data_IF_431617528537
#
_entry.id   IF_431617528537
#
_cell.length_a   1.000
_cell.length_b   1.000
_cell.length_c   1.000
_cell.angle_alpha   90.00
_cell.angle_beta   90.00
_cell.angle_gamma   90.00
#
_symmetry.space_group_name_H-M   'P 1'
#
loop_
_entity.id
_entity.type
_entity.pdbx_description
1 polymer ?
#
# COMPACT_ATOMS: atom_id res chain seq x y z
N UNK A 1 4.68 2.09 19.37
CA UNK A 1 4.20 1.17 19.13
C UNK A 1 5.42 0.32 18.27
N UNK A 2 5.61 -0.49 18.58
CA UNK A 2 7.02 -1.25 18.28
C UNK A 2 6.53 -1.84 16.68
N UNK A 3 5.57 -2.26 16.35
CA UNK A 3 4.99 -2.83 15.26
C UNK A 3 5.58 -1.72 13.89
N UNK A 4 5.53 -0.63 14.04
CA UNK A 4 5.94 0.63 12.95
C UNK A 4 6.74 0.54 12.61
N UNK A 5 8.14 0.49 13.03
CA UNK A 5 9.60 0.92 12.84
C UNK A 5 10.30 -0.82 11.89
N UNK A 6 11.19 -0.46 10.43
CA UNK A 6 11.97 -0.92 10.12
C UNK A 6 12.67 -1.96 10.94
N UNK A 7 13.40 -1.28 11.50
CA UNK A 7 14.25 -2.37 11.86
C UNK A 7 14.17 -3.14 13.39
N UNK A 8 12.78 -3.03 13.68
CA UNK A 8 11.91 -4.21 14.58
C UNK A 8 11.92 -5.26 13.67
N UNK A 9 11.20 -4.75 12.24
CA UNK A 9 10.44 -5.98 11.24
C UNK A 9 12.08 -6.51 10.94
N UNK A 10 13.33 -6.04 11.02
CA UNK A 10 14.15 -6.82 10.48
C UNK A 10 14.72 -8.33 11.75
N UNK A 11 14.92 -7.28 13.02
CA UNK A 11 15.15 -8.56 13.85
C UNK A 11 13.78 -8.85 13.81
N UNK A 12 12.52 -9.12 13.83
CA UNK A 12 11.38 -10.18 13.97
C UNK A 12 12.31 -11.38 12.73
N UNK A 13 12.44 -10.55 11.13
CA UNK A 13 12.75 -11.69 10.15
C UNK A 13 14.52 -12.48 10.81
N UNK A 14 15.31 -11.74 11.39
CA UNK A 14 16.20 -12.56 11.93
C UNK A 14 16.24 -14.17 12.91
N UNK A 15 15.08 -13.35 13.73
CA UNK A 15 14.27 -14.32 14.77
C UNK A 15 13.66 -15.06 14.48
N UNK A 16 13.30 -14.76 13.25
CA UNK A 16 12.23 -15.91 12.67
C UNK A 16 13.61 -16.95 11.69
N UNK A 17 14.19 -16.34 10.98
CA UNK A 17 15.13 -17.59 10.46
C UNK A 17 15.81 -18.29 11.44
N UNK A 18 16.29 -17.68 12.67
CA UNK A 18 16.90 -18.50 13.31
C UNK A 18 16.35 -19.61 13.75
N UNK A 19 14.96 -19.52 14.08
CA UNK A 19 13.37 -20.60 14.54
C UNK A 19 13.37 -21.46 13.49
N UNK A 20 13.59 -21.08 12.36
CA UNK A 20 13.22 -22.00 10.93
C UNK A 20 14.61 -22.76 11.00
N UNK A 21 15.82 -22.46 11.26
CA UNK A 21 16.48 -23.37 11.28
C UNK A 21 17.06 -24.22 12.09
N UNK A 22 16.71 -23.72 13.55
CA UNK A 22 16.80 -24.69 14.68
C UNK A 22 16.10 -25.44 14.41
N UNK A 23 14.52 -25.53 13.85
CA UNK A 23 13.70 -26.57 13.38
C UNK A 23 14.13 -27.34 12.30
N UNK A 24 14.66 -26.50 11.21
CA UNK A 24 14.88 -27.78 10.36
C UNK A 24 15.97 -28.92 10.72
N UNK A 25 17.11 -28.38 11.42
CA UNK A 25 18.60 -28.98 12.33
C UNK A 25 17.89 -29.88 13.23
N UNK A 26 16.58 -29.63 14.09
CA UNK A 26 16.18 -30.79 14.97
C UNK A 26 15.15 -31.49 14.04
N UNK A 27 14.92 -31.66 12.61
CA UNK A 27 14.15 -32.28 11.93
C UNK A 27 14.91 -33.15 11.43
N UNK A 28 16.34 -32.69 10.85
CA UNK A 28 17.40 -33.49 10.26
C UNK A 28 18.33 -34.55 11.22
N UNK A 29 17.98 -33.73 12.59
CA UNK A 29 18.86 -34.80 13.79
C UNK A 29 17.25 -36.09 13.57
N UNK A 30 16.23 -36.07 13.84
CA UNK A 30 15.39 -36.75 13.72
C UNK A 30 15.62 -37.67 12.50
N UNK A 31 16.37 -37.60 11.34
CA UNK A 31 16.19 -38.33 10.07
C UNK A 31 14.52 -38.05 9.41
N UNK A 32 14.48 -37.13 9.65
CA UNK A 32 12.96 -36.91 8.95
C UNK A 32 13.33 -36.19 7.50
N UNK A 33 12.94 -36.80 6.70
CA UNK A 33 13.39 -36.71 4.68
C UNK A 33 13.33 -35.41 4.41
N UNK A 34 13.35 -34.83 3.67
CA UNK A 34 13.30 -33.46 3.28
C UNK A 34 12.10 -33.57 2.52
N UNK A 35 11.25 -33.99 2.02
CA UNK A 35 10.30 -33.83 1.95
C UNK A 35 8.81 -33.89 2.62
N UNK A 36 9.24 -34.53 3.66
CA UNK A 36 8.17 -34.28 4.52
C UNK A 36 8.83 -33.05 5.68
N UNK A 37 10.24 -32.60 5.83
CA UNK A 37 10.31 -31.45 6.04
C UNK A 37 9.89 -30.31 5.46
N UNK A 38 9.36 -30.49 4.18
CA UNK A 38 8.67 -29.52 3.56
C UNK A 38 7.29 -29.71 3.74
N UNK A 39 6.69 -31.05 4.42
CA UNK A 39 4.90 -30.34 4.45
C UNK A 39 5.22 -30.66 6.12
N UNK A 40 6.05 -30.17 7.11
CA UNK A 40 6.20 -30.10 8.35
C UNK A 40 4.95 -28.54 8.58
N UNK A 41 4.13 -28.49 9.52
CA UNK A 41 3.10 -27.38 9.77
C UNK A 41 3.80 -26.19 10.35
N UNK A 42 4.99 -26.32 11.31
CA UNK A 42 6.16 -25.00 11.73
C UNK A 42 6.86 -24.50 10.65
N UNK A 43 7.30 -25.30 10.11
CA UNK A 43 8.10 -24.99 9.08
C UNK A 43 7.77 -24.53 8.30
N UNK A 44 6.58 -24.63 7.65
CA UNK A 44 5.45 -23.73 6.82
C UNK A 44 5.27 -22.42 7.40
N UNK A 45 4.38 -22.49 8.29
CA UNK A 45 3.90 -21.37 9.14
C UNK A 45 5.07 -20.26 9.60
N UNK A 46 6.48 -20.59 10.02
CA UNK A 46 7.52 -19.28 10.18
C UNK A 46 8.27 -19.12 8.58
N UNK A 47 7.75 -19.91 7.38
CA UNK A 47 8.21 -19.25 6.23
C UNK A 47 7.28 -18.57 5.75
N UNK A 48 5.50 -18.59 6.17
CA UNK A 48 5.28 -17.61 6.30
C UNK A 48 5.23 -16.10 6.53
N UNK A 49 5.51 -16.63 8.14
CA UNK A 49 5.47 -15.36 8.95
C UNK A 49 6.57 -14.53 8.60
N UNK A 50 7.88 -14.98 7.62
CA UNK A 50 9.25 -14.62 7.16
C UNK A 50 8.34 -13.67 5.83
N UNK A 51 7.68 -14.93 5.19
CA UNK A 51 7.00 -13.67 4.10
C UNK A 51 6.36 -12.44 4.36
N UNK A 52 5.31 -12.70 4.72
CA UNK A 52 4.45 -11.88 5.88
C UNK A 52 5.54 -10.17 6.08
N UNK A 53 7.20 -10.61 6.54
CA UNK A 53 8.03 -9.45 7.50
C UNK A 53 8.26 -9.19 6.66
N UNK A 54 8.57 -9.94 5.03
CA UNK A 54 9.67 -9.06 4.07
C UNK A 54 8.59 -8.54 3.05
N UNK A 55 7.25 -8.24 3.01
CA UNK A 55 6.69 -7.74 2.42
C UNK A 55 5.94 -6.32 2.98
N UNK A 56 5.90 -6.41 4.55
CA UNK A 56 5.82 -5.49 5.56
C UNK A 56 7.45 -4.40 5.48
N UNK A 57 8.56 -5.01 5.62
CA UNK A 57 9.71 -4.48 5.08
C UNK A 57 9.59 -3.78 4.07
N UNK A 58 9.27 -4.11 2.34
CA UNK A 58 9.33 -4.03 1.14
C UNK A 58 8.20 -2.32 1.12
N UNK A 59 7.21 -2.23 1.67
CA UNK A 59 6.65 -1.62 2.27
C UNK A 59 7.34 -0.35 3.03
N UNK A 60 8.53 -0.57 4.06
CA UNK A 60 8.40 0.73 4.49
C UNK A 60 9.71 1.20 3.37
N UNK A 61 10.34 0.37 3.14
CA UNK A 61 10.93 0.88 1.59
C UNK A 61 10.92 1.57 0.41
N UNK A 62 9.54 1.38 -0.47
CA UNK A 62 8.58 1.84 -0.85
C UNK A 62 7.89 3.17 0.08
N UNK A 63 8.29 3.25 0.91
CA UNK A 63 7.48 4.43 1.36
C UNK A 63 8.73 5.63 1.75
N UNK A 64 10.28 5.17 2.13
CA UNK A 64 10.82 6.07 2.49
C UNK A 64 11.75 6.49 0.67
N UNK A 65 11.46 5.97 -0.28
CA UNK A 65 11.71 6.48 -1.79
C UNK A 65 10.83 7.26 -1.87
N UNK A 66 9.26 7.53 -1.50
CA UNK A 66 8.24 8.40 -1.61
C UNK A 66 8.34 9.67 -1.08
N UNK A 67 8.82 9.55 0.11
CA UNK A 67 9.27 10.77 1.10
C UNK A 67 10.52 11.33 0.94
N UNK A 68 11.91 10.36 -0.08
CA UNK A 68 12.77 11.08 -0.48
C UNK A 68 12.42 12.23 -2.06
N UNK A 69 11.33 11.47 -2.80
CA UNK A 69 11.01 11.89 -3.78
C UNK A 69 10.14 13.46 -3.31
N UNK A 70 9.33 13.29 -2.38
CA UNK A 70 8.60 14.50 -1.81
C UNK A 70 9.44 15.46 -1.30
N UNK A 71 10.39 14.84 -0.66
CA UNK A 71 11.79 16.18 -0.50
C UNK A 71 12.39 16.96 -1.40
N UNK A 72 12.71 16.08 -2.21
CA UNK A 72 12.82 16.65 -3.77
C UNK A 72 12.24 17.44 -4.69
N UNK A 73 11.28 17.23 -4.55
CA UNK A 73 10.14 18.18 -4.77
C UNK A 73 9.70 19.19 -4.45
N UNK A 74 9.26 19.39 -3.47
CA UNK A 74 9.66 20.43 -2.41
C UNK A 74 11.09 21.50 -2.46
N UNK A 75 12.34 20.55 -2.26
CA UNK A 75 13.55 21.66 -2.05
C UNK A 75 13.40 21.84 -3.84
N UNK A 76 13.44 21.69 -4.95
CA UNK A 76 13.08 22.13 -5.82
C UNK A 76 12.47 23.33 -6.39
N UNK A 77 10.82 23.48 -6.41
CA UNK A 77 9.98 24.46 -5.93
C UNK A 77 10.34 25.38 -4.55
N UNK A 78 11.00 25.17 -3.80
CA UNK A 78 11.60 26.06 -2.88
C UNK A 78 12.79 26.79 -3.43
N UNK A 79 13.54 25.93 -4.26
CA UNK A 79 14.81 26.68 -5.04
C UNK A 79 14.18 27.86 -6.33
N UNK A 80 13.46 27.21 -6.94
CA UNK A 80 12.54 27.68 -8.19
C UNK A 80 12.07 29.01 -7.58
N UNK A 81 11.55 29.06 -6.43
CA UNK A 81 10.52 29.87 -5.27
C UNK A 81 11.80 31.72 -4.95
N UNK A 82 13.08 30.45 -4.91
CA UNK A 82 13.68 31.81 -3.90
C UNK A 82 15.12 32.19 -5.23
N UNK A 83 14.98 31.67 -6.20
CA UNK A 83 15.88 32.45 -7.36
C UNK A 83 15.52 33.70 -7.74
N UNK A 84 16.82 34.18 -7.54
CA UNK A 84 16.42 35.97 -8.42
C UNK A 84 15.77 35.92 -9.48
N UNK A 85 15.08 37.06 -9.38
CA UNK A 85 14.15 37.50 -10.58
C UNK A 85 15.67 38.65 -11.54
N UNK A 86 16.06 37.82 -11.94
CA UNK A 86 17.50 38.20 -13.02
C UNK A 86 16.17 38.89 -14.11
N UNK A 87 16.88 40.15 -14.55
CA UNK A 87 16.02 40.90 -15.27
C UNK A 87 15.16 41.32 -16.14
N UNK A 88 14.05 41.72 -15.55
CA UNK A 88 13.18 42.09 -16.98
C UNK A 88 14.06 42.70 -17.62
N UNK A 89 14.11 42.83 -18.20
CA UNK A 89 14.59 43.63 -20.00
C UNK A 89 13.35 43.33 -21.34
N UNK A 90 12.17 43.83 -21.00
CA UNK A 90 11.42 44.40 -22.05
C UNK A 90 12.35 44.86 -23.04
N UNK A 91 11.81 44.86 -24.71
CA UNK A 91 10.95 45.91 -25.59
C UNK A 91 9.84 44.51 -26.29
N UNK A 92 8.66 45.19 -26.70
CA UNK A 92 7.74 45.78 -25.99
C UNK A 92 6.65 45.84 -26.74
N UNK A 93 5.32 46.67 -27.11
CA UNK A 93 4.78 46.94 -28.23
C UNK A 93 4.83 46.42 -29.65
N UNK A 94 3.72 45.60 -30.63
CA UNK A 94 2.14 45.68 -30.61
C UNK A 94 1.80 43.93 -31.18
N UNK A 95 0.70 44.00 -31.29
CA UNK A 95 -1.10 44.78 -31.82
C UNK A 95 -1.94 43.98 -31.37
N UNK A 96 -3.47 45.13 -30.77
CA UNK A 96 -4.58 43.93 -31.02
C UNK A 96 -4.86 44.66 -32.22
N UNK A 97 -6.06 44.19 -32.88
CA UNK A 97 -7.32 44.08 -32.44
C UNK A 97 -7.90 42.50 -33.53
N UNK A 98 -9.17 42.51 -32.40
CA UNK A 98 -10.69 41.76 -32.59
C UNK A 98 -10.69 40.79 -33.84
N UNK A 99 -11.49 39.69 -33.64
CA UNK A 99 -12.86 39.41 -33.45
C UNK A 99 -13.25 38.28 -32.54
N UNK A 100 -13.96 37.90 -31.68
CA UNK A 100 -15.62 37.90 -31.96
C UNK A 100 -15.94 36.85 -31.98
N UNK A 101 -16.43 35.78 -31.58
CA UNK A 101 -17.63 34.89 -31.10
C UNK A 101 -17.08 34.15 -29.58
N UNK A 102 -17.87 34.51 -28.49
CA UNK A 102 -19.72 34.92 -28.08
C UNK A 102 -20.66 33.17 -28.20
N UNK A 103 -21.19 33.33 -26.94
CA UNK A 103 -21.93 31.87 -26.30
C UNK A 103 -20.95 31.16 -25.56
N UNK A 104 -20.82 30.88 -24.12
CA UNK A 104 -22.57 31.17 -23.59
C UNK A 104 -23.19 29.72 -23.07
N UNK A 105 -22.06 29.41 -21.56
CA UNK A 105 -22.93 28.57 -20.83
C UNK A 105 -24.10 28.12 -20.83
N UNK A 106 -24.20 26.72 -20.60
CA UNK A 106 -25.70 26.27 -19.60
C UNK A 106 -25.05 25.07 -19.40
N UNK A 107 -24.68 24.10 -18.34
CA UNK A 107 -24.74 23.28 -17.59
C UNK A 107 -26.17 23.39 -16.06
N UNK A 108 -27.27 22.67 -15.87
CA UNK A 108 -26.51 21.60 -15.58
C UNK A 108 -28.37 21.45 -15.13
N UNK A 109 -28.59 20.14 -15.77
CA UNK A 109 -30.15 19.21 -14.87
C UNK A 109 -30.39 17.51 -15.37
N UNK A 110 -31.20 16.99 -14.61
CA UNK A 110 -31.64 15.72 -14.47
C UNK A 110 -31.79 14.79 -15.89
N UNK A 111 -31.62 13.32 -15.34
CA UNK A 111 -32.47 12.63 -14.71
C UNK A 111 -31.95 11.34 -14.35
N UNK A 112 -31.66 10.52 -12.94
CA UNK A 112 -31.01 9.61 -13.05
C UNK A 112 -32.05 8.24 -12.81
N UNK A 113 -31.69 6.89 -13.38
CA UNK A 113 -31.75 5.78 -13.61
C UNK A 113 -30.80 5.04 -13.92
N UNK A 114 -29.75 4.50 -13.29
CA UNK A 114 -29.93 3.20 -12.05
C UNK A 114 -30.79 2.06 -13.01
N UNK A 115 -30.04 1.15 -13.63
CA UNK A 115 -29.88 -0.16 -14.19
C UNK A 115 -28.95 -1.32 -13.92
N UNK A 116 -29.03 -1.19 -12.39
CA UNK A 116 -27.41 -2.28 -12.24
C UNK A 116 -28.24 -3.22 -11.85
N UNK A 117 -27.70 -4.80 -11.66
CA UNK A 117 -28.36 -5.72 -11.39
C UNK A 117 -29.11 -6.23 -10.25
N UNK A 118 -30.18 -6.86 -10.22
CA UNK A 118 -29.95 -8.21 -10.59
C UNK A 118 -29.09 -9.56 -9.91
N UNK A 119 -30.05 -9.16 -8.62
CA UNK A 119 -29.62 -10.57 -7.71
C UNK A 119 -30.77 -10.83 -6.85
N UNK A 120 -31.24 -11.75 -6.76
CA UNK A 120 -32.39 -12.55 -5.46
C UNK A 120 -32.09 -13.86 -5.10
N UNK A 121 -32.54 -14.14 -3.68
CA UNK A 121 -32.54 -13.10 -2.63
C UNK A 121 -31.92 -14.00 -1.43
N UNK A 122 -30.86 -13.45 -0.72
CA UNK A 122 -30.08 -14.23 0.56
C UNK A 122 -31.09 -13.61 2.18
N UNK A 123 -31.74 -14.98 1.72
CA UNK A 123 -32.00 -15.26 3.75
C UNK A 123 -30.67 -15.11 4.60
N UNK A 124 -31.17 -14.27 5.67
CA UNK A 124 -30.88 -14.91 6.89
C UNK A 124 -31.45 -16.25 7.91
N UNK A 125 -31.18 -17.01 7.93
CA UNK A 125 -32.00 -17.97 9.30
C UNK A 125 -31.70 -17.41 10.27
N UNK A 126 -32.33 -17.17 11.32
CA UNK A 126 -32.80 -16.67 12.19
C UNK A 126 -32.60 -18.03 13.59
N UNK A 127 -31.65 -18.21 13.81
CA UNK A 127 -31.36 -19.01 15.21
C UNK A 127 -32.29 -20.17 15.97
N UNK A 128 -32.47 -20.71 15.80
CA UNK A 128 -33.30 -21.89 16.85
C UNK A 128 -32.41 -22.54 17.79
N UNK A 129 -32.04 -22.51 19.02
CA UNK A 129 -31.63 -23.07 20.06
C UNK A 129 -31.51 -22.80 21.68
N UNK A 130 -33.02 -22.73 22.05
CA UNK A 130 -32.53 -23.14 23.19
C UNK A 130 -32.17 -24.31 23.21
N UNK A 131 -31.65 -25.17 24.38
CA UNK A 131 -30.99 -25.27 25.49
C UNK A 131 -30.22 -26.29 26.09
N UNK A 132 -29.89 -26.75 27.20
CA UNK A 132 -29.99 -26.04 28.80
C UNK A 132 -28.63 -26.60 29.52
N UNK A 133 -28.46 -26.07 30.49
CA UNK A 133 -27.50 -27.15 31.82
C UNK A 133 -25.85 -26.83 32.05
N UNK A 134 -25.90 -26.37 33.14
CA UNK A 134 -25.22 -26.68 34.41
C UNK A 134 -25.23 -25.36 35.54
#
# INVERSE_FOLDING_TARGET
MASKNKDVRLEQRRVLEKKLELRLSKLAGQGVASEKTKSDPLVKNLKSQIRETNIRIAAFDKKTVKIEELKQAKEKKLAEKSAPKEAKVAPEKESKPKKKAAGGEKDPKKKSAEAAAGDAPKKPRKKKEEAPAE
#
